data_IF_476556680099
#
_entry.id   IF_476556680099
#
_cell.length_a   1.000
_cell.length_b   1.000
_cell.length_c   1.000
_cell.angle_alpha   90.00
_cell.angle_beta   90.00
_cell.angle_gamma   90.00
#
_symmetry.space_group_name_H-M   'P 1'
#
loop_
_entity.id
_entity.type
_entity.pdbx_description
1 polymer ?
#
# COMPACT_ATOMS: atom_id res chain seq x y z
N UNK A 1 -17.47 -13.12 -1.26
CA UNK A 1 -17.81 -11.89 -1.51
C UNK A 1 -17.96 -10.89 0.36
N UNK A 2 -17.58 -11.93 1.54
CA UNK A 2 -17.76 -11.84 2.83
C UNK A 2 -16.66 -11.45 3.08
N UNK A 3 -15.54 -12.23 3.12
CA UNK A 3 -13.96 -11.90 3.20
C UNK A 3 -13.70 -10.86 2.50
N UNK A 4 -13.87 -10.32 1.39
CA UNK A 4 -13.34 -8.93 0.84
C UNK A 4 -13.92 -7.97 1.42
N UNK A 5 -15.29 -8.09 1.97
CA UNK A 5 -15.60 -6.93 2.94
C UNK A 5 -14.90 -6.93 4.03
N UNK A 6 -14.96 -7.96 4.99
CA UNK A 6 -13.81 -8.28 6.16
C UNK A 6 -12.85 -6.88 5.50
N UNK A 7 -11.90 -7.65 4.98
CA UNK A 7 -10.81 -7.20 4.50
C UNK A 7 -10.60 -5.61 4.49
N UNK A 8 -11.90 -4.85 4.00
CA UNK A 8 -11.24 -3.65 3.90
C UNK A 8 -12.12 -3.13 4.59
N UNK A 9 -12.45 -3.69 5.80
CA UNK A 9 -13.04 -3.26 6.88
C UNK A 9 -11.99 -2.99 8.05
N UNK A 10 -11.28 -4.12 7.88
CA UNK A 10 -10.03 -4.08 8.84
C UNK A 10 -8.68 -3.28 8.31
N UNK A 11 -8.68 -3.27 6.91
CA UNK A 11 -7.83 -1.50 6.90
C UNK A 11 -8.38 -0.53 7.30
N UNK A 12 -9.66 -0.08 7.13
CA UNK A 12 -10.25 0.92 7.47
C UNK A 12 -9.95 1.10 8.82
N UNK A 13 -10.46 0.45 9.88
CA UNK A 13 -10.12 0.59 11.32
C UNK A 13 -8.32 0.66 11.56
N UNK A 14 -7.93 -0.43 10.97
CA UNK A 14 -5.94 -0.91 11.09
C UNK A 14 -5.52 0.86 10.83
N UNK A 15 -5.87 1.94 9.87
CA UNK A 15 -5.56 3.41 9.69
C UNK A 15 -6.15 3.96 10.89
N UNK A 16 -7.34 4.15 11.11
CA UNK A 16 -8.02 4.77 12.32
C UNK A 16 -6.73 4.81 13.34
N UNK A 17 -6.54 3.37 14.01
CA UNK A 17 -5.59 3.19 15.17
C UNK A 17 -4.25 3.76 14.83
N UNK A 18 -3.69 3.67 13.35
CA UNK A 18 -2.66 3.73 13.29
C UNK A 18 -2.36 5.49 13.31
N UNK A 19 -3.69 6.19 12.80
CA UNK A 19 -3.98 7.86 13.13
C UNK A 19 -4.01 8.23 14.25
N UNK A 20 -5.02 7.33 15.17
CA UNK A 20 -4.68 7.37 16.61
C UNK A 20 -3.33 7.69 17.34
N UNK A 21 -2.69 6.58 17.02
CA UNK A 21 -1.57 6.22 17.55
C UNK A 21 -0.23 7.52 17.24
N UNK A 22 -0.45 7.47 16.15
CA UNK A 22 0.54 8.89 15.54
C UNK A 22 0.38 10.31 16.17
N UNK A 23 -1.21 10.64 16.18
CA UNK A 23 -1.84 11.38 17.04
C UNK A 23 -1.65 12.17 18.74
N UNK A 24 -1.33 10.97 19.04
CA UNK A 24 -1.16 11.04 20.59
C UNK A 24 0.33 10.72 20.78
N UNK A 25 1.08 9.97 20.03
CA UNK A 25 2.81 9.92 20.56
C UNK A 25 3.36 11.03 19.69
N UNK A 26 2.80 11.53 18.28
CA UNK A 26 3.92 12.16 17.66
C UNK A 26 3.57 13.80 17.73
N UNK A 27 1.90 13.91 17.92
CA UNK A 27 1.77 15.48 17.74
C UNK A 27 1.08 15.34 16.30
N UNK A 28 0.50 17.10 16.38
CA UNK A 28 0.14 17.40 15.04
C UNK A 28 0.88 17.94 13.57
N UNK A 29 2.39 18.07 14.52
CA UNK A 29 3.24 17.50 12.78
C UNK A 29 3.19 16.26 12.32
N UNK A 30 3.21 15.30 13.26
CA UNK A 30 3.55 13.93 12.39
C UNK A 30 2.10 13.56 11.92
N UNK A 31 0.95 13.72 12.28
CA UNK A 31 -0.56 13.71 11.94
C UNK A 31 -0.27 14.22 10.45
N UNK A 32 0.11 15.73 10.35
CA UNK A 32 -0.22 16.07 9.17
C UNK A 32 0.97 15.58 8.23
N UNK A 33 2.12 15.16 8.58
CA UNK A 33 2.98 14.71 7.74
C UNK A 33 2.54 13.15 6.93
N UNK A 34 2.12 12.19 8.04
CA UNK A 34 1.58 11.10 7.45
C UNK A 34 0.39 11.40 6.71
N UNK A 35 -0.75 12.44 6.99
CA UNK A 35 -2.06 12.80 6.35
C UNK A 35 -1.88 13.09 4.90
N UNK A 36 -0.88 14.45 4.50
CA UNK A 36 -0.26 14.40 3.56
C UNK A 36 0.12 13.86 2.67
N UNK A 37 1.34 13.27 2.68
CA UNK A 37 2.47 11.71 2.35
C UNK A 37 1.26 10.34 1.93
N UNK A 38 0.39 10.53 2.81
CA UNK A 38 -0.69 9.10 2.89
C UNK A 38 -1.74 9.17 1.74
N UNK A 39 -1.90 10.30 1.44
CA UNK A 39 -2.90 11.07 -0.01
C UNK A 39 -2.10 10.72 -1.57
N UNK A 40 -0.95 10.98 -1.11
CA UNK A 40 -0.02 10.69 -2.11
C UNK A 40 0.42 8.97 -2.33
N UNK A 41 0.39 8.51 -1.34
CA UNK A 41 0.79 7.04 -1.73
C UNK A 41 -0.52 6.22 -1.17
N UNK A 42 -1.73 6.67 -1.38
CA UNK A 42 -3.00 6.24 -1.54
C UNK A 42 -3.11 6.49 -2.91
N UNK A 43 -2.77 7.39 -3.95
CA UNK A 43 -3.10 7.96 -5.39
C UNK A 43 -2.42 6.59 -5.75
N UNK A 44 -1.06 6.59 -5.83
CA UNK A 44 -0.15 5.34 -5.81
C UNK A 44 -0.87 4.07 -6.23
N UNK A 45 -1.33 4.02 -5.00
CA UNK A 45 -1.76 2.32 -4.70
C UNK A 45 -2.97 2.44 -5.34
N UNK A 46 -4.26 3.53 -5.68
CA UNK A 46 -5.09 3.59 -6.65
C UNK A 46 -4.58 3.18 -8.31
N UNK A 47 -4.14 3.72 -8.63
CA UNK A 47 -3.53 3.12 -10.03
C UNK A 47 -3.15 1.94 -10.16
N UNK A 48 -2.58 1.30 -8.99
CA UNK A 48 -1.71 0.21 -9.38
C UNK A 48 -2.89 -1.31 -8.86
N UNK A 49 -3.81 -0.76 -8.32
CA UNK A 49 -4.83 -1.68 -7.72
C UNK A 49 -6.21 -1.87 -9.07
N UNK A 50 -5.99 -0.69 -9.88
CA UNK A 50 -6.47 -0.23 -10.68
C UNK A 50 -6.41 -1.38 -12.18
N UNK A 51 -5.23 -1.44 -12.03
CA UNK A 51 -4.25 -2.41 -13.37
C UNK A 51 -4.01 -3.99 -12.85
N UNK A 52 -4.16 -4.01 -11.43
CA UNK A 52 -4.37 -5.00 -10.86
C UNK A 52 -6.04 -5.70 -10.82
N UNK A 53 -7.02 -4.85 -10.85
CA UNK A 53 -7.73 -5.65 -10.78
C UNK A 53 -8.30 -5.95 -12.51
N UNK A 54 -7.69 -5.23 -13.30
CA UNK A 54 -8.59 -5.60 -14.53
C UNK A 54 -6.84 -6.87 -15.29
N UNK A 55 -6.49 -7.29 -14.36
CA UNK A 55 -5.31 -8.62 -14.73
C UNK A 55 -6.32 -9.38 -13.91
N UNK A 56 -6.59 -9.66 -12.88
CA UNK A 56 -7.94 -10.37 -12.09
C UNK A 56 -8.85 -10.50 -12.51
N UNK A 57 -9.77 -10.09 -13.92
CA UNK A 57 -10.50 -10.09 -14.43
C UNK A 57 -10.15 -11.10 -15.65
N UNK A 58 -9.35 -10.75 -16.33
CA UNK A 58 -8.52 -11.15 -17.62
C UNK A 58 -8.46 -12.93 -16.60
N UNK A 59 -7.69 -13.02 -15.52
CA UNK A 59 -7.43 -14.13 -15.31
C UNK A 59 -8.17 -15.35 -14.58
N UNK A 60 -9.58 -14.13 -14.40
CA UNK A 60 -10.68 -15.03 -14.34
C UNK A 60 -11.79 -15.59 -15.43
N UNK A 61 -11.52 -14.70 -16.52
CA UNK A 61 -11.77 -15.49 -17.73
C UNK A 61 -11.23 -16.43 -18.39
N UNK A 62 -10.01 -16.62 -18.53
CA UNK A 62 -8.95 -17.33 -18.91
C UNK A 62 -9.21 -19.10 -18.22
N UNK A 63 -9.61 -18.75 -16.71
CA UNK A 63 -9.73 -19.92 -15.67
C UNK A 63 -10.97 -20.20 -16.13
N UNK A 64 -12.24 -19.53 -16.56
CA UNK A 64 -13.52 -19.79 -16.78
C UNK A 64 -13.66 -20.53 -18.65
N UNK A 65 -12.74 -20.06 -19.34
CA UNK A 65 -12.54 -20.45 -20.25
C UNK A 65 -11.80 -21.74 -20.63
N UNK A 66 -11.29 -22.31 -19.59
CA UNK A 66 -10.70 -22.95 -19.69
C UNK A 66 -8.99 -22.89 -20.40
N UNK A 67 -8.46 -22.38 -20.96
CA UNK A 67 -7.16 -21.64 -21.45
C UNK A 67 -5.95 -21.60 -20.62
N UNK A 68 -5.33 -22.07 -19.78
CA UNK A 68 -4.68 -22.80 -18.46
C UNK A 68 -3.10 -22.17 -19.10
N UNK A 69 -3.44 -22.38 -20.63
CA UNK A 69 -1.65 -21.97 -21.60
C UNK A 69 -1.39 -20.61 -21.27
N UNK A 70 -2.68 -19.67 -21.59
CA UNK A 70 -2.67 -18.39 -21.48
C UNK A 70 -2.27 -17.84 -19.85
N UNK A 71 -2.76 -18.06 -18.95
CA UNK A 71 -2.46 -18.10 -17.29
C UNK A 71 -1.03 -16.99 -17.32
N UNK A 72 0.11 -18.17 -18.21
CA UNK A 72 1.49 -18.01 -17.17
C UNK A 72 1.84 -16.64 -17.93
N UNK A 73 1.64 -16.67 -19.41
CA UNK A 73 1.34 -15.42 -19.70
C UNK A 73 1.15 -13.89 -19.44
N UNK A 74 -0.21 -14.01 -19.31
CA UNK A 74 -0.98 -13.12 -18.57
C UNK A 74 -0.33 -12.76 -17.52
N UNK A 75 -0.34 -13.50 -16.75
CA UNK A 75 0.60 -13.44 -15.40
C UNK A 75 2.02 -12.60 -14.67
N UNK A 76 2.34 -13.18 -16.05
CA UNK A 76 3.90 -12.59 -16.46
C UNK A 76 4.15 -11.36 -16.94
N UNK A 77 3.08 -10.61 -17.47
CA UNK A 77 2.56 -9.75 -18.25
C UNK A 77 2.74 -8.18 -17.34
N UNK A 78 1.22 -9.03 -16.21
CA UNK A 78 0.92 -8.21 -15.45
C UNK A 78 2.02 -7.87 -14.32
N UNK A 79 2.50 -8.73 -14.14
CA UNK A 79 3.67 -8.37 -12.98
C UNK A 79 5.02 -7.73 -13.60
N UNK A 80 5.28 -7.74 -14.94
CA UNK A 80 6.08 -7.00 -15.31
C UNK A 80 5.48 -5.36 -15.48
N UNK A 81 4.48 -5.16 -16.02
CA UNK A 81 3.35 -3.70 -15.33
C UNK A 81 3.22 -3.16 -14.38
N UNK A 82 3.39 -4.19 -13.48
CA UNK A 82 2.84 -3.79 -11.99
C UNK A 82 4.63 -3.45 -11.61
N UNK A 83 5.40 -4.12 -11.46
CA UNK A 83 6.59 -3.55 -11.50
C UNK A 83 7.24 -2.57 -11.91
N UNK A 84 7.35 -2.20 -13.40
CA UNK A 84 7.89 -1.06 -14.02
C UNK A 84 7.42 0.26 -12.90
N UNK A 85 5.92 -0.22 -13.16
CA UNK A 85 4.82 1.29 -12.11
C UNK A 85 5.04 1.34 -11.09
N UNK A 86 5.83 0.55 -10.48
CA UNK A 86 6.23 0.60 -8.83
C UNK A 86 7.53 0.98 -8.95
N UNK A 87 8.24 0.67 -9.75
CA UNK A 87 9.77 1.34 -9.89
C UNK A 87 9.81 3.05 -10.20
N UNK A 88 8.78 2.77 -11.36
CA UNK A 88 8.75 4.64 -11.67
C UNK A 88 8.11 5.13 -10.64
N UNK A 89 7.00 4.99 -9.77
CA UNK A 89 6.62 5.90 -8.47
C UNK A 89 7.68 5.63 -7.67
N UNK A 90 8.08 4.72 -7.31
CA UNK A 90 9.43 4.72 -5.91
C UNK A 90 10.38 5.13 -6.30
N UNK A 91 11.01 5.91 -7.84
CA UNK A 91 11.87 6.39 -8.14
C UNK A 91 11.59 8.14 -8.22
N UNK A 92 10.69 8.40 -9.25
CA UNK A 92 9.99 9.45 -9.05
C UNK A 92 9.49 10.46 -7.26
N UNK A 93 9.22 9.40 -6.69
CA UNK A 93 9.11 9.25 -4.97
C UNK A 93 10.35 9.73 -4.64
N UNK A 94 11.35 9.54 -4.59
CA UNK A 94 12.83 9.12 -3.84
C UNK A 94 13.13 10.64 -5.02
N UNK A 95 13.48 10.76 -6.01
CA UNK A 95 14.09 11.87 -6.65
C UNK A 95 13.71 13.22 -6.42
N UNK A 96 11.78 12.86 -6.09
CA UNK A 96 11.45 14.06 -6.01
C UNK A 96 10.76 14.49 -4.83
N UNK A 97 11.35 13.70 -4.02
CA UNK A 97 10.75 14.10 -2.69
C UNK A 97 10.29 15.69 -1.70
N UNK A 98 11.46 16.64 -2.13
CA UNK A 98 11.51 17.42 -2.05
C UNK A 98 10.38 18.48 -2.77
N UNK A 99 10.61 18.92 -4.11
CA UNK A 99 9.85 19.55 -4.79
C UNK A 99 8.44 18.54 -4.42
N UNK A 100 8.00 17.65 -4.92
CA UNK A 100 6.71 17.16 -4.06
C UNK A 100 6.39 17.64 -2.98
N UNK A 101 6.84 18.28 -1.55
CA UNK A 101 6.64 18.53 -0.58
C UNK A 101 6.35 19.93 -0.41
N UNK A 102 7.20 20.54 -1.45
CA UNK A 102 7.04 22.02 -1.71
C UNK A 102 5.78 22.68 -2.42
N UNK A 103 5.73 21.45 -3.43
CA UNK A 103 4.26 21.71 -4.23
C UNK A 103 3.29 21.81 -3.13
N UNK A 104 2.81 20.84 -2.37
CA UNK A 104 2.16 20.17 -1.57
C UNK A 104 2.44 21.45 -0.31
N UNK A 105 2.88 22.53 -0.38
CA UNK A 105 3.06 23.35 0.99
C UNK A 105 3.14 23.05 2.30
N UNK A 106 3.77 22.32 2.41
CA UNK A 106 4.19 21.01 3.72
C UNK A 106 4.71 21.87 4.45
N UNK A 107 3.84 22.22 5.78
CA UNK A 107 3.84 23.41 6.85
C UNK A 107 5.56 22.69 7.31
N UNK A 108 6.47 23.94 7.73
CA UNK A 108 7.80 23.76 8.07
C UNK A 108 8.32 22.97 9.42
N UNK A 109 7.18 22.76 10.31
CA UNK A 109 7.18 22.18 11.46
C UNK A 109 7.31 20.38 11.15
N UNK A 110 6.83 20.35 9.84
CA UNK A 110 6.19 18.44 9.71
C UNK A 110 7.14 18.08 8.56
N UNK A 111 8.19 19.33 7.97
CA UNK A 111 8.62 19.39 6.59
C UNK A 111 9.88 17.58 6.88
N UNK A 112 10.62 17.68 8.10
CA UNK A 112 11.53 17.15 7.97
C UNK A 112 11.20 15.11 8.33
N UNK A 113 9.98 15.58 8.97
CA UNK A 113 9.27 14.20 9.45
C UNK A 113 8.19 13.68 8.14
N UNK A 114 8.16 14.45 7.07
CA UNK A 114 7.08 14.13 5.64
C UNK A 114 8.52 13.17 4.53
N UNK A 115 9.36 14.11 4.78
CA UNK A 115 10.82 13.78 3.95
C UNK A 115 10.99 12.27 4.63
N UNK A 116 11.30 12.21 5.42
CA UNK A 116 11.53 10.81 6.00
C UNK A 116 10.84 9.31 5.64
N UNK A 117 9.59 9.83 6.09
CA UNK A 117 8.35 9.41 5.83
C UNK A 117 7.98 8.93 4.35
N UNK A 118 8.33 10.04 3.45
CA UNK A 118 8.13 9.57 2.09
C UNK A 118 9.42 8.76 1.48
N UNK A 119 10.66 8.93 2.22
CA UNK A 119 11.38 7.94 1.65
C UNK A 119 11.19 6.56 1.94
N UNK A 120 10.50 6.61 2.58
CA UNK A 120 10.88 5.13 3.73
C UNK A 120 9.91 4.35 2.84
N UNK A 121 8.34 4.95 2.81
CA UNK A 121 7.01 4.65 2.00
C UNK A 121 7.49 4.55 0.35
N UNK A 122 8.19 5.53 -0.08
CA UNK A 122 8.96 5.29 -1.62
C UNK A 122 9.39 4.16 -1.74
N UNK A 123 10.49 3.88 -1.02
CA UNK A 123 11.09 2.48 -1.13
C UNK A 123 10.05 0.91 -0.78
N UNK A 124 8.47 1.41 0.01
CA UNK A 124 8.17 0.19 0.45
C UNK A 124 7.14 0.27 -0.50
N UNK A 125 6.86 1.34 -1.78
CA UNK A 125 5.50 0.90 -2.15
C UNK A 125 6.26 -0.17 -3.11
N UNK A 126 7.26 -0.74 -3.60
CA UNK A 126 7.77 -1.88 -4.25
C UNK A 126 6.79 -3.22 -3.68
N UNK A 127 6.90 -3.52 -2.38
CA UNK A 127 6.67 -4.80 -1.39
C UNK A 127 5.00 -4.41 -1.54
N UNK A 128 4.20 -3.29 -1.68
CA UNK A 128 2.93 -3.18 -1.70
C UNK A 128 2.25 -3.49 -2.72
N UNK A 129 3.12 -2.55 -3.89
CA UNK A 129 2.90 -3.06 -5.50
C UNK A 129 2.19 -4.69 -5.40
N UNK A 130 3.78 -5.47 -5.09
CA UNK A 130 3.89 -6.56 -5.04
C UNK A 130 2.67 -7.11 -4.81
N UNK A 131 2.56 -6.89 -3.47
CA UNK A 131 1.17 -7.93 -2.32
C UNK A 131 -0.32 -7.14 -3.54
N UNK A 132 -0.22 -5.88 -4.12
CA UNK A 132 -1.52 -5.87 -4.97
C UNK A 132 -1.88 -7.28 -5.99
N UNK A 133 -0.33 -7.12 -6.91
CA UNK A 133 -0.20 -7.75 -7.77
C UNK A 133 -0.71 -9.23 -7.28
N UNK A 134 -0.05 -9.85 -6.03
CA UNK A 134 -0.14 -11.28 -5.62
C UNK A 134 -1.45 -11.36 -5.41
N UNK A 135 -2.47 -10.82 -4.71
CA UNK A 135 -3.46 -11.05 -4.34
C UNK A 135 -4.28 -11.04 -5.62
N UNK A 136 -4.45 -10.17 -6.32
CA UNK A 136 -5.36 -10.00 -7.70
C UNK A 136 -5.39 -11.57 -8.25
N UNK A 137 -3.73 -12.08 -8.53
CA UNK A 137 -3.88 -13.01 -9.14
C UNK A 137 -4.06 -14.24 -8.38
N UNK A 138 -4.18 -14.27 -7.16
CA UNK A 138 -4.57 -15.34 -6.49
C UNK A 138 -6.72 -15.06 -6.04
N UNK A 139 -6.92 -13.69 -6.09
CA UNK A 139 -8.36 -13.84 -6.22
C UNK A 139 -9.33 -14.12 -7.59
N UNK A 140 -7.94 -13.81 -8.97
CA UNK A 140 -8.61 -14.18 -10.08
C UNK A 140 -8.78 -15.90 -10.34
N UNK A 141 -8.26 -15.94 -9.78
CA UNK A 141 -7.91 -18.03 -9.76
C UNK A 141 -9.10 -18.06 -8.37
N UNK A 142 -9.88 -17.30 -7.91
CA UNK A 142 -10.89 -17.75 -6.84
C UNK A 142 -10.64 -18.18 -5.59
N UNK A 143 -9.13 -17.84 -5.54
CA UNK A 143 -8.61 -18.02 -3.99
C UNK A 143 -8.68 -16.78 -3.08
N UNK A 144 -9.98 -16.04 -2.66
CA UNK A 144 -9.74 -14.94 -1.54
C UNK A 144 -9.47 -15.26 -0.36
N UNK A 145 -9.09 -16.44 0.26
CA UNK A 145 -8.84 -16.72 1.58
C UNK A 145 -7.36 -16.27 2.41
N UNK A 146 -6.33 -16.66 1.14
CA UNK A 146 -5.02 -16.40 1.07
C UNK A 146 -4.70 -14.84 1.28
N UNK A 147 -5.30 -14.08 0.39
CA UNK A 147 -5.03 -12.34 0.55
C UNK A 147 -5.59 -12.17 1.83
N UNK A 148 -6.82 -12.50 2.03
CA UNK A 148 -7.72 -12.19 3.55
C UNK A 148 -6.30 -12.38 4.48
N UNK A 149 -6.35 -13.31 4.71
CA UNK A 149 -5.16 -13.71 6.18
C UNK A 149 -3.85 -12.85 6.00
N UNK A 150 -3.42 -13.04 4.68
CA UNK A 150 -2.28 -12.10 4.95
C UNK A 150 -2.20 -10.55 4.99
N UNK A 151 -3.21 -9.81 4.97
CA UNK A 151 -3.90 -8.74 5.29
C UNK A 151 -3.93 -8.63 6.62
N UNK A 152 -4.57 -9.69 7.28
CA UNK A 152 -5.02 -9.51 8.25
C UNK A 152 -3.80 -9.79 9.29
N UNK A 153 -3.05 -10.62 9.15
CA UNK A 153 -1.73 -11.16 9.58
C UNK A 153 -0.79 -9.75 9.55
N UNK A 154 -0.56 -8.84 8.55
CA UNK A 154 -0.01 -7.79 8.29
C UNK A 154 -0.36 -6.97 9.20
N UNK A 155 -1.74 -6.66 8.91
CA UNK A 155 -2.95 -5.73 9.92
C UNK A 155 -2.09 -5.93 11.74
N UNK A 156 -2.68 -6.90 12.14
CA UNK A 156 -1.93 -7.03 13.45
C UNK A 156 -0.41 -7.11 13.71
N UNK A 157 0.32 -7.66 12.72
CA UNK A 157 1.54 -6.72 13.06
C UNK A 157 2.22 -5.75 12.94
N UNK A 158 1.42 -4.68 12.52
CA UNK A 158 1.69 -3.55 12.10
C UNK A 158 1.34 -2.75 13.44
N UNK A 159 0.30 -3.13 14.08
CA UNK A 159 -0.60 -2.58 15.35
C UNK A 159 0.41 -2.96 16.64
N UNK A 160 1.33 -3.71 16.26
CA UNK A 160 1.94 -4.37 17.43
C UNK A 160 3.52 -3.36 17.16
N UNK A 161 3.80 -3.06 16.25
CA UNK A 161 5.15 -3.31 15.82
C UNK A 161 4.98 -1.18 16.12
N UNK A 162 3.52 -0.36 15.80
CA UNK A 162 3.47 0.91 16.10
C UNK A 162 3.09 1.04 17.48
N UNK A 163 2.28 -0.16 18.48
CA UNK A 163 2.38 0.30 19.83
C UNK A 163 3.64 0.42 20.25
N UNK A 164 4.46 -0.78 20.04
CA UNK A 164 6.34 -0.98 20.05
C UNK A 164 7.18 0.17 19.95
N UNK A 165 7.17 0.69 19.27
CA UNK A 165 8.11 1.59 18.27
C UNK A 165 7.67 2.70 18.50
N UNK A 166 6.56 3.42 18.42
CA UNK A 166 5.81 4.90 18.67
C UNK A 166 5.44 5.15 19.81
N UNK A 167 4.75 4.14 20.56
CA UNK A 167 4.28 4.02 21.58
C UNK A 167 5.43 3.67 23.30
N UNK A 168 6.33 2.74 23.08
CA UNK A 168 7.04 2.17 24.36
C UNK A 168 8.74 2.79 23.49
N UNK A 169 9.04 2.89 22.75
CA UNK A 169 10.23 3.13 21.93
C UNK A 169 10.89 4.92 21.92
N UNK A 170 8.72 5.46 21.92
CA UNK A 170 9.07 6.96 21.47
C UNK A 170 9.99 7.30 20.18
N UNK A 171 10.20 6.24 19.38
CA UNK A 171 10.31 6.72 17.44
C UNK A 171 9.16 7.14 17.06
N UNK A 172 9.76 8.66 16.41
CA UNK A 172 8.50 9.24 15.78
C UNK A 172 8.51 8.35 14.38
N UNK A 173 7.45 9.17 13.81
CA UNK A 173 7.09 8.77 11.89
C UNK A 173 8.27 8.69 11.36
#
# INVERSE_FOLDING_TARGET
>A
MLPFMASNAFQVLYSAVDMIIVGQFVGKAGLAAVSMCGQLLNFSTMLCTGLCTGGQVLISQLIGAERKQELGRVTGTLFSFVLLLALSFSVLLLAFHTRILDLLNTPAPSYDMAVDYLVICGIGLLFSFGYNMVSAVLRGMGNSKHPFMFITLASVLNLVLDLLFTGYLGWGV
#
